data_IF_479443565706
#
_entry.id   IF_479443565706
#
_cell.length_a   1.000
_cell.length_b   1.000
_cell.length_c   1.000
_cell.angle_alpha   90.00
_cell.angle_beta   90.00
_cell.angle_gamma   90.00
#
_symmetry.space_group_name_H-M   'P 1'
#
loop_
_entity.id
_entity.type
_entity.pdbx_description
1 polymer ?
#
# COMPACT_ATOMS: atom_id res chain seq x y z
N UNK A 1 -1.24 30.12 8.89
CA UNK A 1 -0.34 28.74 8.05
C UNK A 1 -0.29 29.23 6.85
N UNK A 2 1.56 29.08 6.80
CA UNK A 2 1.29 29.12 5.30
C UNK A 2 1.57 28.05 4.53
N UNK A 3 1.21 28.26 2.92
CA UNK A 3 0.69 26.85 2.29
C UNK A 3 2.26 26.83 1.30
N UNK A 4 2.81 28.00 1.70
CA UNK A 4 3.94 27.84 0.49
C UNK A 4 4.91 27.36 0.38
N UNK A 5 5.26 26.32 -0.92
CA UNK A 5 6.40 25.46 -0.76
C UNK A 5 7.69 25.85 -0.89
N UNK A 6 8.54 25.07 -0.01
CA UNK A 6 9.71 25.74 -0.03
C UNK A 6 10.86 25.56 -1.42
N UNK A 7 11.36 26.29 -1.26
CA UNK A 7 12.55 26.12 -2.46
C UNK A 7 12.71 24.60 -3.12
N UNK A 8 13.16 23.82 -2.35
CA UNK A 8 13.39 22.19 -2.57
C UNK A 8 12.48 21.58 -2.89
N UNK A 9 11.09 21.97 -2.33
CA UNK A 9 10.07 21.24 -2.56
C UNK A 9 9.37 21.90 -3.93
N UNK A 10 9.32 23.33 -4.49
CA UNK A 10 9.62 23.50 -5.85
C UNK A 10 10.27 22.75 -6.80
N UNK A 11 11.42 22.58 -6.87
CA UNK A 11 12.87 22.02 -7.11
C UNK A 11 12.08 20.63 -7.70
N UNK A 12 11.94 19.88 -6.48
CA UNK A 12 11.46 18.36 -6.22
C UNK A 12 9.90 18.14 -6.97
N UNK A 13 8.80 19.05 -6.85
CA UNK A 13 7.98 19.09 -8.21
C UNK A 13 7.96 19.08 -9.56
N UNK A 14 8.75 19.90 -9.81
CA UNK A 14 9.45 20.14 -11.39
C UNK A 14 9.99 19.04 -11.70
N UNK A 15 10.87 18.29 -11.19
CA UNK A 15 11.67 17.46 -10.99
C UNK A 15 10.78 16.08 -11.32
N UNK A 16 9.83 15.66 -10.49
CA UNK A 16 8.71 14.81 -10.33
C UNK A 16 7.69 14.85 -11.56
N UNK A 17 7.32 16.36 -12.24
CA UNK A 17 6.50 17.03 -13.19
C UNK A 17 7.31 16.72 -14.21
N UNK A 18 8.49 16.71 -14.62
CA UNK A 18 8.85 16.79 -15.68
C UNK A 18 9.20 14.56 -16.33
N UNK A 19 9.39 14.34 -14.91
CA UNK A 19 9.65 13.14 -15.43
C UNK A 19 8.12 12.57 -15.58
N UNK A 20 6.95 12.67 -14.89
CA UNK A 20 5.57 12.36 -14.86
C UNK A 20 5.08 12.85 -16.46
N UNK A 21 5.47 13.60 -16.74
CA UNK A 21 4.85 14.17 -18.62
C UNK A 21 5.83 13.37 -19.74
N UNK A 22 6.81 13.23 -19.32
CA UNK A 22 7.72 12.50 -20.43
C UNK A 22 7.77 10.61 -20.63
N UNK A 23 7.58 10.35 -19.27
CA UNK A 23 7.12 8.52 -19.12
C UNK A 23 5.99 7.97 -19.02
N UNK A 24 5.20 8.77 -18.25
CA UNK A 24 4.31 7.86 -17.81
C UNK A 24 3.15 7.81 -18.75
N UNK A 25 2.87 8.99 -19.70
CA UNK A 25 1.73 9.09 -20.71
C UNK A 25 0.88 7.91 -21.53
N UNK A 26 2.23 6.98 -22.12
CA UNK A 26 2.33 5.58 -22.81
C UNK A 26 1.52 4.83 -21.74
N UNK A 27 2.42 4.79 -20.87
CA UNK A 27 1.97 3.45 -19.69
C UNK A 27 1.06 4.09 -18.99
N UNK A 28 0.50 4.74 -18.87
CA UNK A 28 -1.05 4.93 -18.62
C UNK A 28 -1.95 4.80 -18.93
N UNK A 29 -1.94 4.86 -20.69
CA UNK A 29 -2.65 4.93 -21.40
C UNK A 29 -2.78 3.12 -21.53
N UNK A 30 -1.66 2.11 -22.11
CA UNK A 30 -1.37 1.08 -21.51
C UNK A 30 -2.52 0.66 -20.41
N UNK A 31 -1.77 0.63 -19.30
CA UNK A 31 -2.57 0.00 -17.99
C UNK A 31 -4.22 0.66 -18.18
N UNK A 32 -4.43 1.39 -18.54
CA UNK A 32 -5.88 1.51 -18.66
C UNK A 32 -6.85 0.72 -19.53
N UNK A 33 -5.72 0.88 -20.91
CA UNK A 33 -6.44 -0.49 -22.34
C UNK A 33 -6.07 -2.10 -21.79
N UNK A 34 -5.53 -2.36 -21.05
CA UNK A 34 -4.90 -4.12 -20.44
C UNK A 34 -5.59 -4.12 -19.67
N UNK A 35 -6.07 -3.04 -18.61
CA UNK A 35 -6.61 -3.21 -17.24
C UNK A 35 -5.71 -4.25 -16.05
N UNK A 36 -4.24 -3.85 -16.20
CA UNK A 36 -3.19 -4.68 -15.46
C UNK A 36 -2.25 -3.82 -14.87
N UNK A 37 -1.68 -3.98 -13.62
CA UNK A 37 -1.41 -3.64 -13.13
C UNK A 37 0.25 -2.97 -13.15
N UNK A 38 0.98 -1.62 -12.96
CA UNK A 38 1.82 -1.20 -12.64
C UNK A 38 2.66 -2.49 -12.60
N UNK A 39 3.87 -2.30 -13.84
CA UNK A 39 4.86 -3.41 -13.92
C UNK A 39 6.01 -3.42 -12.92
N UNK A 40 6.96 -4.21 -13.07
CA UNK A 40 8.33 -4.44 -12.19
C UNK A 40 9.20 -3.54 -12.44
N UNK A 41 9.27 -3.46 -13.89
CA UNK A 41 10.20 -2.43 -14.33
C UNK A 41 10.02 -0.78 -14.30
N UNK A 42 8.29 -0.26 -14.04
CA UNK A 42 8.35 0.96 -13.71
C UNK A 42 8.21 0.79 -11.94
N UNK A 43 8.02 -0.31 -10.78
CA UNK A 43 7.88 0.07 -9.66
C UNK A 43 9.62 -0.02 -9.42
N UNK A 44 10.29 -0.36 -10.15
CA UNK A 44 11.44 -0.45 -10.16
C UNK A 44 12.50 0.98 -10.37
N UNK A 45 11.75 2.03 -11.33
CA UNK A 45 12.41 2.70 -12.08
C UNK A 45 11.86 3.75 -10.70
N UNK A 46 10.73 3.64 -10.44
CA UNK A 46 10.07 4.90 -9.39
C UNK A 46 11.08 4.40 -7.90
N UNK A 47 11.76 3.14 -7.59
CA UNK A 47 12.62 3.13 -6.54
C UNK A 47 13.84 3.79 -6.53
N UNK A 48 14.55 3.24 -7.99
CA UNK A 48 15.71 4.09 -8.14
C UNK A 48 15.94 5.79 -8.22
N UNK A 49 13.96 6.34 -8.53
CA UNK A 49 14.67 7.82 -8.54
C UNK A 49 14.22 8.12 -6.77
N UNK A 50 13.63 7.25 -6.10
CA UNK A 50 13.47 7.43 -4.70
C UNK A 50 12.07 8.29 -4.85
N UNK A 51 11.41 7.60 -5.58
CA UNK A 51 9.61 8.07 -5.55
C UNK A 51 8.90 6.73 -4.20
N UNK A 52 9.29 6.00 -3.89
CA UNK A 52 9.13 5.05 -2.90
C UNK A 52 9.51 5.02 -1.66
N UNK A 53 8.64 5.07 -0.84
CA UNK A 53 9.03 5.53 0.98
C UNK A 53 9.86 6.88 0.99
N UNK A 54 9.21 7.73 0.07
CA UNK A 54 10.23 9.44 0.43
C UNK A 54 9.97 10.01 1.45
N UNK A 55 9.33 9.18 2.51
CA UNK A 55 9.11 9.74 4.21
C UNK A 55 9.59 8.36 4.69
N UNK A 56 9.91 7.60 4.65
CA UNK A 56 10.55 6.25 5.00
C UNK A 56 11.86 6.91 5.98
N UNK A 57 12.41 5.94 6.83
CA UNK A 57 13.72 6.11 7.25
C UNK A 57 14.47 5.70 6.36
N UNK A 58 15.85 6.33 5.83
CA UNK A 58 16.83 6.24 5.44
C UNK A 58 17.50 4.58 5.59
N UNK A 59 17.82 4.42 7.10
CA UNK A 59 17.83 2.81 7.44
C UNK A 59 16.94 1.68 6.85
N UNK A 60 15.63 2.09 6.33
CA UNK A 60 14.75 0.99 5.31
C UNK A 60 15.00 1.30 3.81
N UNK A 61 15.85 2.41 3.40
CA UNK A 61 15.59 2.38 2.22
C UNK A 61 15.13 3.59 1.91
N UNK A 62 14.73 4.37 2.45
CA UNK A 62 13.71 5.25 2.44
C UNK A 62 14.39 6.67 2.21
N UNK A 63 13.58 7.80 2.04
CA UNK A 63 14.27 9.36 1.57
C UNK A 63 14.71 10.18 2.49
N UNK A 64 13.94 9.83 4.04
CA UNK A 64 14.23 10.50 5.17
C UNK A 64 12.81 12.06 5.14
N UNK A 65 12.40 11.90 3.86
CA UNK A 65 11.69 13.38 3.66
C UNK A 65 10.50 13.42 4.38
N UNK A 66 9.74 14.63 4.17
CA UNK A 66 8.46 15.14 5.15
C UNK A 66 7.39 14.30 4.23
N UNK A 67 5.67 14.06 5.05
CA UNK A 67 4.85 13.89 4.42
C UNK A 67 4.39 15.04 3.58
N UNK A 68 4.84 15.97 3.11
CA UNK A 68 4.23 16.65 2.09
C UNK A 68 5.14 16.64 1.53
N UNK A 69 6.60 16.07 1.23
CA UNK A 69 7.15 15.89 0.16
C UNK A 69 6.70 14.34 -0.85
N UNK A 70 6.28 13.19 0.34
CA UNK A 70 5.78 12.45 -0.36
C UNK A 70 4.52 12.80 -1.28
N UNK A 71 3.28 13.88 -0.79
CA UNK A 71 2.61 14.48 -1.22
C UNK A 71 2.69 14.72 -2.38
N UNK A 72 3.90 15.92 -2.22
CA UNK A 72 4.49 16.17 -3.83
C UNK A 72 4.30 15.26 -4.80
N UNK A 73 5.28 14.24 -4.74
CA UNK A 73 6.06 13.48 -5.41
C UNK A 73 4.27 12.54 -6.04
N UNK A 74 3.78 12.22 -5.27
CA UNK A 74 2.40 11.68 -5.46
C UNK A 74 1.06 12.33 -6.43
N UNK A 75 1.33 14.02 -5.84
CA UNK A 75 0.41 14.64 -7.15
C UNK A 75 0.41 14.34 -8.47
N UNK A 76 1.81 14.81 -8.51
CA UNK A 76 2.50 15.27 -10.09
C UNK A 76 2.53 13.87 -10.37
N UNK A 77 2.49 12.83 -10.00
CA UNK A 77 2.37 11.05 -11.17
C UNK A 77 0.87 10.94 -11.23
N UNK A 78 0.10 11.40 -9.63
CA UNK A 78 -1.38 11.56 -9.91
C UNK A 78 -1.95 11.82 -11.41
N UNK A 79 -1.83 13.16 -11.60
CA UNK A 79 -2.45 14.12 -12.36
C UNK A 79 -2.22 13.11 -14.19
N UNK A 80 -1.21 12.16 -14.14
CA UNK A 80 -1.07 12.02 -15.43
C UNK A 80 -2.33 10.43 -14.64
N UNK A 81 -2.05 9.86 -13.74
CA UNK A 81 -3.12 8.31 -13.88
C UNK A 81 -2.82 8.04 -12.08
N UNK A 82 -4.09 7.99 -11.91
CA UNK A 82 -3.69 7.86 -10.39
C UNK A 82 -3.40 5.91 -10.55
N UNK A 83 -3.94 5.34 -11.64
CA UNK A 83 -3.07 3.92 -11.83
C UNK A 83 -1.82 3.67 -11.10
N UNK A 84 -0.64 4.40 -12.28
CA UNK A 84 0.56 4.96 -12.25
C UNK A 84 0.92 5.80 -10.72
N UNK A 85 0.25 6.31 -9.96
CA UNK A 85 0.62 6.60 -9.02
C UNK A 85 0.81 5.76 -7.66
N UNK A 86 -0.08 4.46 -7.87
CA UNK A 86 -1.03 3.97 -6.71
C UNK A 86 0.29 2.93 -6.07
N UNK A 87 1.29 2.87 -6.89
CA UNK A 87 2.38 2.06 -6.22
C UNK A 87 2.96 3.16 -5.13
N UNK A 88 3.19 4.37 -5.41
CA UNK A 88 3.55 5.59 -4.95
C UNK A 88 2.76 5.85 -3.59
N UNK A 89 1.30 5.77 -3.78
CA UNK A 89 0.99 5.75 -2.31
C UNK A 89 0.81 4.63 -1.44
N UNK A 90 0.77 3.39 -1.63
CA UNK A 90 0.98 2.19 -0.98
C UNK A 90 2.57 2.63 -0.28
N UNK A 91 3.36 2.87 -0.91
CA UNK A 91 4.50 2.67 -0.31
C UNK A 91 5.06 4.20 0.94
N UNK A 92 4.22 4.97 0.30
CA UNK A 92 4.63 6.54 1.46
C UNK A 92 3.57 6.41 2.35
N UNK A 93 2.09 6.39 2.21
CA UNK A 93 0.76 6.74 3.10
C UNK A 93 -0.04 5.46 3.62
N UNK A 94 0.01 4.24 3.25
CA UNK A 94 -0.42 3.01 3.44
C UNK A 94 0.33 2.13 4.22
N UNK A 95 0.14 0.82 4.12
CA UNK A 95 0.84 -0.15 4.43
C UNK A 95 1.94 0.18 4.93
N UNK A 96 2.77 0.47 4.36
CA UNK A 96 4.32 1.10 4.93
C UNK A 96 4.40 1.46 5.79
N UNK A 97 4.16 2.89 6.27
CA UNK A 97 3.97 3.65 7.21
C UNK A 97 3.05 2.82 8.83
N UNK A 98 2.06 1.74 8.00
CA UNK A 98 1.82 0.86 9.32
C UNK A 98 2.97 0.02 10.18
N UNK A 99 3.52 -0.82 9.01
CA UNK A 99 4.78 -1.34 9.29
C UNK A 99 5.77 -0.62 9.82
N UNK A 100 6.41 0.68 9.54
CA UNK A 100 7.34 1.97 10.00
C UNK A 100 7.15 2.58 11.04
N UNK A 101 5.70 2.56 11.76
CA UNK A 101 5.40 2.97 13.23
C UNK A 101 5.34 1.83 13.82
N UNK A 102 4.62 0.85 13.52
CA UNK A 102 4.21 -0.23 14.48
C UNK A 102 4.28 -1.46 14.22
N UNK A 103 5.53 -1.73 13.36
CA UNK A 103 5.84 -3.05 13.33
C UNK A 103 7.30 -3.46 14.16
N UNK A 104 7.76 -4.17 14.44
CA UNK A 104 8.82 -4.88 15.17
C UNK A 104 10.25 -4.19 13.77
N UNK A 105 11.00 -4.48 14.10
CA UNK A 105 12.60 -4.16 13.57
C UNK A 105 12.44 -5.12 12.32
N UNK A 106 12.31 -6.67 12.95
CA UNK A 106 12.50 -7.65 12.12
C UNK A 106 11.37 -7.51 10.54
N UNK A 107 10.15 -6.77 11.06
CA UNK A 107 9.29 -6.65 10.05
C UNK A 107 9.54 -5.43 9.03
N UNK A 108 10.09 -4.49 9.76
CA UNK A 108 10.71 -2.97 9.21
C UNK A 108 11.52 -3.86 8.31
N UNK A 109 12.75 -4.17 8.77
CA UNK A 109 13.76 -4.84 7.91
C UNK A 109 13.35 -5.68 6.24
N UNK A 110 12.23 -6.95 6.73
CA UNK A 110 12.10 -8.06 5.81
C UNK A 110 11.16 -6.73 4.79
N UNK A 111 10.67 -6.19 5.08
CA UNK A 111 9.46 -5.65 3.95
C UNK A 111 9.98 -4.00 3.24
N UNK A 112 9.81 -3.42 3.98
CA UNK A 112 10.24 -1.88 3.53
C UNK A 112 11.35 -1.70 2.73
N UNK A 113 13.07 -2.45 2.69
CA UNK A 113 13.58 -2.18 1.77
C UNK A 113 13.50 -2.93 0.30
N UNK A 114 12.79 -3.79 0.55
CA UNK A 114 11.78 -4.14 -0.83
C UNK A 114 10.98 -3.28 -1.46
N UNK A 115 10.11 -2.78 -0.70
CA UNK A 115 8.91 -1.56 -0.80
C UNK A 115 9.84 -0.55 -1.42
N UNK A 116 10.58 -0.11 -0.83
CA UNK A 116 11.80 1.07 -0.79
C UNK A 116 12.59 0.98 -2.71
N UNK A 117 12.77 -0.21 -2.73
CA UNK A 117 13.26 -0.55 -3.83
C UNK A 117 12.80 -0.76 -5.36
N UNK A 118 11.21 -1.26 -4.97
CA UNK A 118 10.25 -1.47 -6.07
C UNK A 118 10.11 -2.47 -6.27
N UNK A 119 10.70 -3.85 -5.16
CA UNK A 119 10.47 -5.47 -5.26
C UNK A 119 9.75 -5.87 -5.03
N UNK A 120 8.64 -4.92 -4.05
CA UNK A 120 7.19 -5.54 -3.13
C UNK A 120 6.46 -4.35 -3.13
N UNK A 121 5.21 -5.03 -3.45
CA UNK A 121 4.33 -4.39 -3.21
C UNK A 121 3.25 -4.89 -1.78
N UNK A 122 3.50 -3.71 -0.61
CA UNK A 122 2.29 -4.21 0.32
C UNK A 122 1.06 -3.72 0.30
N UNK A 123 0.03 -4.65 0.15
CA UNK A 123 -1.36 -3.53 0.65
C UNK A 123 -2.12 -3.79 1.99
N UNK A 124 -2.97 -2.91 2.05
CA UNK A 124 -3.38 -2.57 3.38
C UNK A 124 -4.74 -3.44 3.25
N UNK A 125 -5.48 -4.35 4.04
CA UNK A 125 -6.40 -5.27 4.15
C UNK A 125 -7.42 -4.40 5.56
N UNK A 126 -8.35 -3.71 5.61
CA UNK A 126 -9.46 -3.37 6.89
C UNK A 126 -10.76 -3.12 6.41
N UNK A 127 -11.37 -3.36 5.03
CA UNK A 127 -13.03 -3.53 5.14
C UNK A 127 -13.62 -4.75 5.08
N UNK A 128 -14.93 -4.86 5.94
CA UNK A 128 -15.37 -6.61 5.66
C UNK A 128 -16.58 -5.96 4.77
N UNK A 129 -17.45 -7.06 4.47
CA UNK A 129 -18.87 -7.46 3.72
C UNK A 129 -19.21 -6.16 5.20
N UNK A 130 -19.26 -6.53 6.51
CA UNK A 130 -20.42 -5.54 6.93
C UNK A 130 -19.78 -4.54 8.18
N UNK A 131 -18.50 -4.31 7.84
CA UNK A 131 -17.55 -2.96 8.24
C UNK A 131 -16.71 -2.00 6.91
N UNK A 132 -17.34 -1.13 6.57
CA UNK A 132 -16.89 -0.20 6.21
C UNK A 132 -16.54 1.06 6.84
N UNK A 133 -17.05 2.46 6.75
CA UNK A 133 -16.90 3.81 7.73
C UNK A 133 -16.75 3.18 9.09
N UNK A 134 -17.62 2.50 9.59
CA UNK A 134 -17.56 1.78 11.00
C UNK A 134 -16.36 0.57 10.91
N UNK A 135 -15.04 0.65 11.10
CA UNK A 135 -14.09 0.00 11.06
C UNK A 135 -14.18 -0.87 12.53
N UNK A 136 -14.58 -0.08 13.76
CA UNK A 136 -14.37 -0.58 14.66
C UNK A 136 -15.45 -2.06 14.82
N UNK A 137 -16.13 -2.42 14.17
CA UNK A 137 -17.03 -3.43 13.77
C UNK A 137 -16.81 -4.64 13.03
N UNK A 138 -15.01 -4.36 12.41
CA UNK A 138 -15.03 -5.81 11.77
C UNK A 138 -14.64 -7.15 12.50
N UNK A 139 -15.02 -7.85 12.08
CA UNK A 139 -15.55 -9.07 12.37
C UNK A 139 -14.20 -10.35 12.47
N UNK A 140 -13.06 -10.00 11.50
CA UNK A 140 -11.92 -10.55 11.06
C UNK A 140 -10.98 -11.14 12.31
N UNK A 141 -10.99 -12.17 12.90
CA UNK A 141 -10.48 -12.60 14.22
C UNK A 141 -9.14 -13.21 13.96
N UNK A 142 -7.81 -12.66 14.77
CA UNK A 142 -6.61 -13.11 14.79
C UNK A 142 -6.44 -13.99 16.21
N UNK A 143 -6.31 -15.21 16.52
CA UNK A 143 -6.08 -15.81 17.61
C UNK A 143 -4.49 -15.73 17.69
N UNK A 144 -4.15 -15.42 18.83
CA UNK A 144 -2.60 -15.86 18.97
C UNK A 144 -2.47 -17.30 19.87
N UNK A 145 -1.65 -17.94 19.51
CA UNK A 145 -1.60 -19.65 19.44
C UNK A 145 -0.21 -19.50 19.94
N UNK A 146 0.24 -20.11 21.00
CA UNK A 146 1.67 -20.11 21.00
C UNK A 146 3.13 -19.31 19.88
N UNK A 147 3.40 -19.34 19.28
CA UNK A 147 4.18 -18.92 18.25
C UNK A 147 3.71 -17.90 16.78
N UNK A 148 1.93 -18.61 16.83
CA UNK A 148 1.34 -18.25 15.89
C UNK A 148 0.14 -17.20 15.85
N UNK A 149 0.05 -17.10 14.44
CA UNK A 149 -1.27 -15.97 14.37
C UNK A 149 -2.23 -16.66 13.81
N UNK A 150 -3.55 -17.17 14.40
CA UNK A 150 -4.51 -17.96 12.94
C UNK A 150 -5.68 -16.92 12.70
N UNK A 151 -6.20 -16.42 11.65
CA UNK A 151 -6.38 -15.47 11.28
C UNK A 151 -7.92 -16.24 10.66
N UNK A 152 -8.74 -16.03 10.84
CA UNK A 152 -10.29 -16.39 10.18
C UNK A 152 -10.80 -15.00 10.06
N UNK A 153 -11.82 -14.95 8.84
CA UNK A 153 -12.79 -14.29 8.71
C UNK A 153 -12.46 -14.12 6.59
N UNK A 154 -13.06 -12.48 6.69
CA UNK A 154 -13.38 -12.23 4.99
C UNK A 154 -13.05 -10.48 5.01
N UNK A 155 -12.03 -10.28 4.03
CA UNK A 155 -11.70 -8.59 3.93
C UNK A 155 -12.39 -8.18 2.37
N UNK A 156 -13.19 -7.29 2.27
CA UNK A 156 -13.74 -7.22 0.85
C UNK A 156 -12.74 -5.48 0.04
N UNK A 157 -13.03 -5.58 -0.77
CA UNK A 157 -12.24 -4.31 -1.90
C UNK A 157 -11.20 -3.58 -1.41
N UNK A 158 -10.17 -5.10 -1.20
CA UNK A 158 -8.95 -4.91 -0.70
C UNK A 158 -8.36 -4.42 -2.24
N UNK A 159 -7.50 -2.82 -2.34
CA UNK A 159 -6.79 -2.52 -3.23
C UNK A 159 -5.41 -3.31 -3.71
N UNK A 160 -5.03 -3.87 -4.28
CA UNK A 160 -3.69 -4.89 -4.82
C UNK A 160 -4.02 -5.73 -4.47
N UNK A 161 -4.98 -6.95 -3.74
CA UNK A 161 -5.64 -8.01 -3.62
C UNK A 161 -5.31 -9.01 -5.17
N UNK A 162 -4.73 -10.24 -4.70
CA UNK A 162 -3.90 -11.11 -5.43
C UNK A 162 -2.92 -10.11 -6.13
N UNK A 163 -2.80 -9.26 -6.09
CA UNK A 163 -1.36 -8.49 -7.28
C UNK A 163 -0.32 -8.47 -5.66
N UNK A 164 -0.26 -7.29 -4.64
CA UNK A 164 0.90 -7.49 -3.81
C UNK A 164 1.53 -8.40 -3.06
N UNK A 165 2.62 -8.69 -2.55
CA UNK A 165 3.07 -9.71 -2.04
C UNK A 165 3.27 -9.98 -0.41
N UNK A 166 2.60 -8.86 0.09
CA UNK A 166 2.16 -8.98 1.08
C UNK A 166 0.82 -8.02 1.60
N UNK A 167 0.11 -8.65 2.63
CA UNK A 167 -0.96 -7.58 2.98
C UNK A 167 -0.90 -7.34 4.87
N UNK A 168 -1.40 -5.77 4.94
CA UNK A 168 -1.64 -5.40 6.21
C UNK A 168 -2.87 -5.59 6.88
N UNK A 169 -3.40 -6.71 7.26
CA UNK A 169 -4.30 -6.98 7.36
C UNK A 169 -4.92 -6.78 9.07
N UNK A 170 -5.95 -6.05 9.24
CA UNK A 170 -6.47 -5.02 10.84
C UNK A 170 -7.50 -6.75 10.94
N UNK A 171 -7.48 -7.12 12.34
CA UNK A 171 -8.21 -8.08 12.93
C UNK A 171 -8.23 -7.83 14.46
N UNK A 172 -9.32 -8.62 14.83
CA UNK A 172 -9.45 -8.41 16.30
C UNK A 172 -8.65 -9.35 16.70
N UNK A 173 -8.01 -8.84 17.46
CA UNK A 173 -6.91 -9.83 18.86
C UNK A 173 -6.85 -9.77 19.71
N UNK A 174 -8.32 -9.46 20.54
CA UNK A 174 -9.00 -9.30 22.25
C UNK A 174 -10.35 -8.78 21.75
N UNK A 175 -11.09 -9.40 22.72
CA UNK A 175 -12.45 -9.02 23.43
C UNK A 175 -12.56 -7.70 23.44
N UNK A 176 -11.25 -6.65 23.52
CA UNK A 176 -11.67 -5.28 23.78
C UNK A 176 -12.78 -4.64 23.21
N UNK A 177 -13.45 -3.70 23.52
CA UNK A 177 -14.32 -2.85 22.64
C UNK A 177 -14.23 -2.24 21.57
N UNK A 178 -14.81 -2.06 20.74
CA UNK A 178 -14.41 -0.66 19.64
C UNK A 178 -12.73 -0.96 19.31
N UNK A 179 -12.21 -0.12 19.32
CA UNK A 179 -10.84 0.18 18.42
C UNK A 179 -9.59 -0.44 19.81
N UNK A 180 -9.83 -0.94 20.46
CA UNK A 180 -9.23 -1.17 21.59
C UNK A 180 -9.05 -2.50 21.37
N UNK A 181 -9.69 -3.69 20.80
CA UNK A 181 -9.53 -4.85 20.41
C UNK A 181 -8.89 -5.14 18.99
N UNK A 182 -8.76 -4.23 17.93
CA UNK A 182 -7.96 -4.12 16.40
C UNK A 182 -6.73 -4.27 17.00
N UNK A 183 -5.93 -4.93 16.11
CA UNK A 183 -4.31 -4.72 16.02
C UNK A 183 -4.33 -5.32 14.51
N UNK A 184 -3.24 -4.99 13.98
CA UNK A 184 -2.95 -5.55 12.61
C UNK A 184 -1.72 -6.65 11.96
N UNK A 185 -2.11 -7.96 11.30
CA UNK A 185 -1.43 -8.60 11.15
C UNK A 185 -0.48 -8.59 9.72
N UNK A 186 0.81 -8.76 9.59
CA UNK A 186 1.48 -8.67 8.22
C UNK A 186 1.27 -10.20 7.74
N UNK A 187 0.95 -10.88 6.54
CA UNK A 187 0.23 -12.04 5.63
C UNK A 187 1.46 -12.10 4.37
N UNK A 188 1.51 -13.27 3.87
CA UNK A 188 1.86 -12.79 3.03
C UNK A 188 1.41 -13.64 2.30
N UNK A 189 1.54 -12.98 0.34
CA UNK A 189 0.94 -14.15 -1.03
C UNK A 189 0.94 -15.64 -0.60
N UNK A 190 0.38 -15.92 -0.83
CA UNK A 190 0.97 -17.31 -0.84
C UNK A 190 0.94 -18.58 0.82
N UNK A 191 0.19 -17.47 2.01
CA UNK A 191 -0.04 -18.11 3.04
C UNK A 191 -0.99 -19.09 3.17
N UNK A 192 -0.87 -20.17 4.03
CA UNK A 192 -1.80 -21.52 3.81
C UNK A 192 -3.42 -21.03 4.60
N UNK A 193 -3.65 -21.58 3.79
CA UNK A 193 -5.71 -21.06 3.99
C UNK A 193 -5.45 -19.16 3.83
N UNK A 194 -4.97 -18.72 3.13
CA UNK A 194 -5.10 -17.39 2.63
C UNK A 194 -5.18 -17.87 1.08
N UNK A 195 -6.74 -16.80 0.51
CA UNK A 195 -6.91 -17.21 -0.78
C UNK A 195 -8.18 -15.70 -0.98
N UNK A 196 -7.60 -15.64 -2.05
CA UNK A 196 -8.83 -14.16 -3.04
C UNK A 196 -9.90 -14.67 -3.99
N UNK A 197 -10.93 -13.77 -3.68
CA UNK A 197 -12.55 -14.06 -4.53
C UNK A 197 -12.08 -13.34 -6.17
N UNK A 198 -12.63 -13.01 -6.78
CA UNK A 198 -13.11 -12.72 -7.89
C UNK A 198 -12.63 -11.40 -7.80
N UNK A 199 -11.51 -10.60 -8.97
CA UNK A 199 -11.33 -9.54 -9.60
C UNK A 199 -13.11 -9.12 -9.91
N UNK A 200 -12.59 -7.73 -8.89
CA UNK A 200 -13.44 -6.29 -9.47
C UNK A 200 -13.29 -5.75 -10.82
N UNK A 201 -14.26 -5.87 -10.91
CA UNK A 201 -14.52 -4.95 -12.38
C UNK A 201 -14.56 -3.25 -12.12
N UNK A 202 -13.69 -2.52 -12.30
CA UNK A 202 -13.68 -1.00 -11.88
C UNK A 202 -14.56 0.07 -13.42
N UNK A 203 -15.38 0.55 -12.75
CA UNK A 203 -15.17 2.16 -14.36
C UNK A 203 -14.46 2.35 -14.16
N UNK A 204 -13.80 3.07 -13.24
CA UNK A 204 -12.49 3.91 -13.45
C UNK A 204 -11.55 2.98 -12.38
N UNK A 205 -10.29 3.58 -12.21
CA UNK A 205 -9.49 3.20 -11.65
C UNK A 205 -8.88 1.92 -12.34
N UNK A 206 -8.48 1.81 -13.28
CA UNK A 206 -8.33 0.79 -13.99
C UNK A 206 -6.71 0.35 -13.86
N UNK A 207 -6.70 -1.06 -13.78
CA UNK A 207 -5.06 -1.55 -13.22
C UNK A 207 -4.81 -1.43 -11.71
N UNK A 208 -5.68 -1.04 -11.13
CA UNK A 208 -5.47 -1.63 -9.27
C UNK A 208 -6.78 -2.20 -9.03
N UNK A 209 -6.04 -3.83 -8.98
CA UNK A 209 -6.90 -4.98 -8.62
C UNK A 209 -7.19 -4.55 -7.59
N UNK A 210 -8.57 -5.13 -6.98
CA UNK A 210 -9.30 -5.13 -6.17
C UNK A 210 -10.19 -6.24 -6.13
N UNK A 211 -10.31 -7.25 -4.91
CA UNK A 211 -11.04 -8.36 -4.80
C UNK A 211 -11.34 -8.75 -2.98
N UNK A 212 -12.44 -9.64 -2.73
CA UNK A 212 -12.38 -10.08 -1.91
C UNK A 212 -11.32 -11.11 -1.09
N UNK A 213 -10.69 -10.80 0.33
CA UNK A 213 -9.72 -11.84 0.60
C UNK A 213 -10.23 -12.74 1.53
N UNK A 214 -9.57 -14.22 1.82
CA UNK A 214 -10.69 -14.93 2.47
C UNK A 214 -9.89 -15.65 3.29
N UNK A 215 -9.33 -15.71 4.87
CA UNK A 215 -8.56 -16.26 5.58
C UNK A 215 -9.36 -17.50 6.16
N UNK A 216 -8.88 -18.50 6.58
CA UNK A 216 -9.27 -20.03 7.33
C UNK A 216 -8.50 -21.00 7.51
N UNK A 217 -7.91 -20.54 9.00
CA UNK A 217 -6.65 -21.08 9.72
C UNK A 217 -5.68 -20.76 8.73
#
# INVERSE_FOLDING_TARGET
>A
MDFTLTEQQRALQQAVRKFAQQELPDIARQIEADDEPVDLALRRRYGELGYLGVNLDSSVGGGGMSHLDAVIVLEEVAKISIAVAFPIFEACFGPSLAIAHFGSESLRQRYLPEVCAGEKVVAVSMSEPGAGSALTDLSTRGEITGDRIILNGTKRWCSGAGHSEAYVVYCRLSDAPGARGIGAVVVDKGTDGFSFGKRDHHMGFRGVYSCDMYFDN
#
